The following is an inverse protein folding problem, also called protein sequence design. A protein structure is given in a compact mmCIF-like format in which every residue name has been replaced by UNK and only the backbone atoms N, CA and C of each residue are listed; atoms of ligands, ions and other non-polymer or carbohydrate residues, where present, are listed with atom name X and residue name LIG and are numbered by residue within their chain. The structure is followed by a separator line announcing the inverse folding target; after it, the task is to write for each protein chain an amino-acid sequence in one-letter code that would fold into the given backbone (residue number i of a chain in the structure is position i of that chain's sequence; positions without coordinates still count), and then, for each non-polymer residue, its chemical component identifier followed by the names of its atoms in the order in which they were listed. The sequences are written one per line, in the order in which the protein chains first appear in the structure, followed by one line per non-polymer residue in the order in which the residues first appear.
data_IF_107054600487
#
_entry.id   IF_107054600487
#
_cell.length_a   1.000
_cell.length_b   1.000
_cell.length_c   1.000
_cell.angle_alpha   90.00
_cell.angle_beta   90.00
_cell.angle_gamma   90.00
#
_symmetry.space_group_name_H-M   'P 1'
#
loop_
_entity.id
_entity.type
_entity.pdbx_description
1 polymer ?
#
# COMPACT_ATOMS: atom_id res chain seq x y z
N UNK A 1 6.75 0.13 35.00
CA UNK A 1 6.37 0.91 33.54
C UNK A 1 5.99 -0.11 32.48
N UNK A 2 5.02 -0.44 32.05
CA UNK A 2 5.34 -1.09 30.79
C UNK A 2 4.93 -0.35 29.74
N UNK A 3 5.75 0.14 28.82
CA UNK A 3 5.92 0.41 27.84
C UNK A 3 4.68 -0.62 27.18
N UNK A 4 3.56 -0.37 26.88
CA UNK A 4 2.23 -0.08 25.85
C UNK A 4 3.23 0.75 24.26
N UNK A 5 3.83 -0.39 23.44
CA UNK A 5 3.85 -0.24 22.31
C UNK A 5 2.57 -0.21 21.78
N UNK A 6 1.73 0.92 21.93
CA UNK A 6 0.89 1.19 20.55
C UNK A 6 1.80 1.16 19.12
N UNK A 7 1.10 0.70 18.36
CA UNK A 7 1.15 1.15 17.10
C UNK A 7 1.13 2.23 16.60
N UNK A 8 2.21 2.85 16.34
CA UNK A 8 2.54 4.09 15.80
C UNK A 8 1.25 4.21 14.48
N UNK A 9 0.26 4.68 14.63
CA UNK A 9 -0.11 4.83 12.56
C UNK A 9 0.70 5.30 12.19
N UNK A 10 1.84 4.66 11.24
CA UNK A 10 2.54 5.67 10.64
C UNK A 10 2.47 6.36 8.99
N UNK A 11 1.61 7.29 9.73
CA UNK A 11 1.59 8.48 8.96
C UNK A 11 2.71 9.02 9.22
N UNK A 12 2.30 10.09 8.14
CA UNK A 12 3.66 10.99 8.22
C UNK A 12 2.98 12.23 7.24
N UNK A 13 3.47 13.86 8.17
CA UNK A 13 2.61 14.84 7.23
C UNK A 13 4.04 15.48 6.80
N UNK A 14 3.90 15.75 5.32
CA UNK A 14 5.03 16.54 4.83
C UNK A 14 4.89 18.01 4.84
N UNK A 15 5.94 18.29 4.15
CA UNK A 15 5.76 19.69 4.21
C UNK A 15 4.54 21.02 3.21
N UNK A 16 4.26 20.33 2.76
CA UNK A 16 3.15 21.11 2.40
C UNK A 16 1.23 20.72 2.54
N UNK A 17 1.63 19.93 4.07
CA UNK A 17 0.30 19.29 4.28
C UNK A 17 -0.21 18.42 4.09
N UNK A 18 0.11 17.65 3.39
CA UNK A 18 0.06 16.32 2.34
C UNK A 18 0.46 15.20 3.77
N UNK A 19 -1.01 14.27 3.81
CA UNK A 19 -0.40 12.94 4.62
C UNK A 19 -0.22 11.71 3.73
N UNK A 20 0.64 11.22 4.40
CA UNK A 20 1.31 9.72 3.83
C UNK A 20 0.70 8.44 4.56
N UNK A 21 0.19 7.79 4.85
CA UNK A 21 0.18 6.46 5.25
C UNK A 21 0.90 5.28 4.61
N UNK A 22 2.36 4.90 5.08
CA UNK A 22 3.18 3.64 4.48
C UNK A 22 2.86 2.45 5.42
N UNK A 23 2.54 1.36 4.77
CA UNK A 23 2.33 0.32 5.18
C UNK A 23 3.67 -0.52 5.44
N UNK A 24 3.27 -1.93 5.82
CA UNK A 24 4.74 -2.57 6.44
C UNK A 24 5.49 -3.24 5.39
N UNK A 25 7.48 -3.06 5.65
CA UNK A 25 8.20 -3.49 4.58
C UNK A 25 8.07 -2.37 3.30
N UNK A 26 7.64 -1.08 3.26
CA UNK A 26 8.01 -0.02 2.63
C UNK A 26 8.55 1.56 2.49
N UNK A 27 9.20 1.55 1.84
CA UNK A 27 10.21 2.81 1.77
C UNK A 27 9.92 3.83 1.06
N UNK A 28 9.40 4.98 2.02
CA UNK A 28 9.37 6.65 1.42
C UNK A 28 10.25 7.56 1.50
N UNK A 29 10.95 7.70 -0.22
CA UNK A 29 11.98 8.98 0.09
C UNK A 29 11.29 10.17 -0.50
N UNK A 30 11.67 11.18 0.52
CA UNK A 30 11.00 12.50 0.20
C UNK A 30 12.24 14.09 0.39
N UNK A 31 11.82 15.16 0.19
CA UNK A 31 12.59 15.99 0.95
C UNK A 31 12.06 16.64 1.79
N UNK A 32 12.85 17.19 2.67
CA UNK A 32 12.62 17.89 3.81
C UNK A 32 11.74 18.87 3.78
N UNK A 33 11.72 19.50 2.43
CA UNK A 33 11.11 20.68 2.32
C UNK A 33 10.98 20.70 0.41
N UNK A 34 9.20 20.69 0.03
CA UNK A 34 9.69 20.75 -1.35
C UNK A 34 9.74 21.91 -1.80
N UNK A 35 9.95 21.55 -3.08
CA UNK A 35 10.25 22.98 -4.19
C UNK A 35 9.02 23.73 -4.49
N UNK A 36 9.03 25.01 -4.44
CA UNK A 36 8.22 25.84 -5.61
C UNK A 36 7.32 25.13 -6.52
N UNK A 37 8.13 24.63 -7.42
CA UNK A 37 7.58 24.03 -8.65
C UNK A 37 7.25 22.74 -8.67
N UNK A 38 7.24 21.65 -7.94
CA UNK A 38 7.14 20.41 -8.12
C UNK A 38 7.07 19.93 -6.33
N UNK A 39 6.17 18.83 -6.20
CA UNK A 39 6.64 17.95 -4.73
C UNK A 39 6.75 16.55 -5.10
N UNK A 40 7.85 16.05 -5.12
CA UNK A 40 8.65 14.85 -5.49
C UNK A 40 8.67 13.66 -4.46
N UNK A 41 8.68 12.69 -4.41
CA UNK A 41 8.68 11.55 -3.50
C UNK A 41 8.54 9.58 -4.23
N UNK A 42 9.22 9.18 -3.54
CA UNK A 42 9.95 7.44 -4.37
C UNK A 42 9.11 6.70 -3.04
N UNK A 43 9.06 5.93 -3.83
CA UNK A 43 7.84 4.89 -3.15
C UNK A 43 8.47 3.56 -3.38
N UNK A 44 8.92 2.55 -2.69
CA UNK A 44 8.68 1.21 -2.70
C UNK A 44 8.35 0.58 -1.93
N UNK A 45 7.56 -0.67 -2.42
CA UNK A 45 6.30 -1.12 -1.06
C UNK A 45 5.09 -0.45 -1.47
N UNK A 46 4.25 -0.21 -0.47
CA UNK A 46 2.54 0.47 -0.40
C UNK A 46 2.59 1.63 0.22
N UNK A 47 1.54 2.48 0.13
CA UNK A 47 1.43 3.19 0.75
C UNK A 47 0.06 4.39 0.62
N UNK A 48 -0.68 5.03 1.18
CA UNK A 48 -1.62 5.95 1.19
C UNK A 48 -1.65 7.08 1.28
N UNK A 49 -1.80 7.87 -0.32
CA UNK A 49 -1.96 9.14 -0.08
C UNK A 49 -2.98 10.01 0.29
N UNK A 50 -2.95 11.31 1.11
CA UNK A 50 -3.99 12.45 0.94
C UNK A 50 -3.20 13.36 0.65
N UNK A 51 -3.29 14.28 -0.46
CA UNK A 51 -2.58 14.67 -1.26
C UNK A 51 -3.08 16.08 -1.30
N UNK A 52 -2.92 17.71 -0.32
CA UNK A 52 -3.23 19.21 -0.61
C UNK A 52 -3.23 19.39 -1.52
N UNK A 53 -4.41 19.95 -2.11
CA UNK A 53 -4.91 20.44 -3.76
C UNK A 53 -3.23 21.57 -3.80
N UNK A 54 -2.77 21.59 -4.85
CA UNK A 54 -2.29 22.67 -5.24
C UNK A 54 -2.01 22.16 -7.17
N UNK A 55 -2.95 23.27 -7.38
CA UNK A 55 -2.99 23.58 -9.31
C UNK A 55 -1.55 23.90 -9.92
N UNK A 56 -0.83 24.67 -9.23
CA UNK A 56 0.75 24.83 -9.52
C UNK A 56 1.68 24.23 -9.37
N UNK A 57 1.80 23.68 -8.59
CA UNK A 57 2.62 22.38 -7.94
C UNK A 57 2.17 20.79 -7.68
N UNK A 58 2.68 20.39 -9.02
CA UNK A 58 2.04 19.08 -9.39
C UNK A 58 2.54 18.22 -7.85
N UNK A 59 1.99 16.99 -7.38
CA UNK A 59 2.67 15.84 -7.01
C UNK A 59 2.94 14.50 -7.44
N UNK A 60 4.31 14.26 -7.30
CA UNK A 60 4.61 13.06 -8.13
C UNK A 60 5.17 11.88 -7.32
N UNK A 61 4.73 10.86 -7.78
CA UNK A 61 5.07 9.73 -7.02
C UNK A 61 5.64 8.85 -7.76
N UNK A 62 7.22 8.74 -7.29
CA UNK A 62 8.24 7.73 -8.53
C UNK A 62 7.74 6.52 -7.65
N UNK A 63 7.73 5.33 -8.60
CA UNK A 63 7.63 4.03 -8.54
C UNK A 63 8.40 3.31 -9.37
N UNK A 64 9.96 3.19 -9.40
CA UNK A 64 10.97 2.22 -10.38
C UNK A 64 10.52 2.71 -11.58
N UNK A 65 10.04 2.73 -12.50
CA UNK A 65 9.68 3.13 -13.79
C UNK A 65 8.37 3.96 -14.39
N UNK A 66 7.80 4.09 -13.28
CA UNK A 66 6.66 4.37 -12.89
C UNK A 66 6.08 6.03 -12.35
N UNK A 67 6.03 6.48 -13.05
CA UNK A 67 4.98 8.14 -12.30
C UNK A 67 4.08 8.48 -11.85
N UNK A 68 3.28 8.42 -11.11
CA UNK A 68 2.02 9.05 -11.05
C UNK A 68 1.91 10.47 -10.25
N UNK A 69 1.33 11.45 -11.49
CA UNK A 69 1.39 12.71 -11.53
C UNK A 69 -0.15 13.46 -10.67
N UNK A 70 -0.30 14.02 -9.71
CA UNK A 70 -1.79 14.48 -8.83
C UNK A 70 -1.67 15.91 -8.62
N UNK A 71 -2.62 16.45 -8.19
CA UNK A 71 -2.71 18.15 -8.18
C UNK A 71 -3.57 18.26 -6.89
N UNK A 72 -4.38 17.17 -6.65
CA UNK A 72 -4.95 17.32 -5.06
C UNK A 72 -5.60 15.88 -5.09
N UNK A 73 -5.74 14.81 -4.46
CA UNK A 73 -5.95 13.81 -4.69
C UNK A 73 -5.24 12.27 -3.44
N UNK A 74 -6.66 11.38 -3.34
CA UNK A 74 -6.46 10.51 -2.18
C UNK A 74 -6.46 8.98 -3.50
N UNK A 75 -5.53 8.52 -2.62
CA UNK A 75 -5.25 7.27 -3.21
C UNK A 75 -3.93 6.37 -3.05
N UNK A 76 -4.32 4.92 -3.17
CA UNK A 76 -3.49 4.26 -3.03
C UNK A 76 -2.29 3.42 -4.00
N UNK A 77 -1.19 3.07 -3.70
CA UNK A 77 0.00 2.84 -4.26
C UNK A 77 0.35 1.28 -4.01
N UNK A 78 0.54 0.29 -4.62
CA UNK A 78 0.85 -0.92 -4.08
C UNK A 78 2.22 -1.26 -5.27
N UNK A 79 3.59 -1.14 -4.96
CA UNK A 79 4.79 -1.03 -5.98
C UNK A 79 5.51 -2.52 -4.82
N UNK A 80 5.23 -3.30 -4.22
CA UNK A 80 6.29 -4.16 -3.91
C UNK A 80 7.03 -4.84 -4.63
N UNK A 81 8.24 -4.99 -4.41
CA UNK A 81 9.17 -5.67 -5.88
C UNK A 81 8.59 -7.42 -6.17
N UNK A 82 8.54 -8.01 -4.62
CA UNK A 82 8.53 -9.17 -5.11
C UNK A 82 6.46 -10.05 -5.52
N UNK A 83 5.65 -8.72 -4.99
CA UNK A 83 4.56 -8.59 -6.05
C UNK A 83 4.69 -8.83 -7.56
N UNK A 84 3.28 -9.70 -8.05
CA UNK A 84 3.62 -9.67 -9.23
C UNK A 84 2.94 -8.68 -10.47
N UNK A 85 2.13 -7.18 -9.38
CA UNK A 85 1.58 -6.82 -9.71
C UNK A 85 1.78 -5.47 -9.52
N UNK A 86 1.79 -4.38 -10.71
CA UNK A 86 1.94 -2.97 -9.63
C UNK A 86 0.75 -2.35 -9.84
N UNK A 87 -0.03 -1.67 -9.08
CA UNK A 87 -1.13 -1.48 -8.44
C UNK A 87 -1.42 0.22 -7.85
N UNK A 88 -2.39 1.02 -8.99
CA UNK A 88 -3.04 1.99 -8.46
C UNK A 88 -3.90 2.19 -8.11
N UNK A 89 -4.58 2.72 -7.45
CA UNK A 89 -6.35 3.09 -7.06
C UNK A 89 -6.71 4.01 -6.41
N UNK A 90 -7.26 4.77 -6.79
CA UNK A 90 -8.22 6.08 -7.09
C UNK A 90 -9.48 6.46 -6.08
N UNK A 91 -9.39 6.80 -4.85
CA UNK A 91 -10.00 7.28 -4.30
C UNK A 91 -10.80 8.51 -4.77
N UNK A 92 -10.27 9.76 -4.57
CA UNK A 92 -10.98 11.17 -4.55
C UNK A 92 -9.95 11.84 -5.73
N UNK A 93 -10.23 12.51 -6.78
CA UNK A 93 -9.84 13.55 -7.69
C UNK A 93 -9.29 12.53 -8.78
N UNK A 94 -7.91 12.90 -9.36
CA UNK A 94 -7.81 12.19 -10.89
C UNK A 94 -5.99 11.93 -10.29
N UNK A 95 -5.60 10.82 -11.20
CA UNK A 95 -4.43 10.61 -11.56
C UNK A 95 -3.77 10.38 -12.75
N UNK A 96 -2.78 10.65 -13.25
CA UNK A 96 -2.19 10.83 -14.22
C UNK A 96 -0.93 9.73 -13.90
N UNK A 97 -0.99 8.38 -14.59
CA UNK A 97 0.28 7.58 -14.34
C UNK A 97 1.12 7.54 -15.81
N UNK A 98 2.38 7.66 -15.44
CA UNK A 98 3.11 7.75 -17.16
C UNK A 98 4.47 6.19 -16.69
N UNK A 99 4.88 5.77 -18.24
CA UNK A 99 5.50 4.91 -17.68
C UNK A 99 5.93 4.75 -18.94
N UNK A 100 7.37 5.16 -19.52
CA UNK A 100 8.02 5.04 -20.98
C UNK A 100 7.08 5.76 -21.70
N UNK A 101 6.49 4.85 -22.51
CA UNK A 101 5.38 4.78 -23.77
C UNK A 101 3.89 4.91 -23.57
N UNK A 102 3.95 4.35 -22.08
CA UNK A 102 2.30 4.13 -21.78
C UNK A 102 1.93 5.62 -21.09
N UNK A 103 1.12 5.99 -21.10
CA UNK A 103 -0.13 7.30 -20.36
C UNK A 103 -1.52 6.53 -19.82
N UNK A 104 -1.91 6.82 -19.10
CA UNK A 104 -3.34 6.42 -18.46
C UNK A 104 -3.46 7.51 -17.33
N UNK A 105 -5.28 7.60 -17.40
CA UNK A 105 -5.88 8.70 -16.85
C UNK A 105 -6.62 7.64 -15.52
N UNK A 106 -6.64 8.01 -14.35
CA UNK A 106 -7.87 7.44 -13.62
C UNK A 106 -8.83 8.48 -13.29
N UNK A 107 -9.62 7.90 -12.79
CA UNK A 107 -11.26 8.45 -12.35
C UNK A 107 -11.74 7.70 -11.18
N UNK A 108 -12.06 8.30 -10.17
CA UNK A 108 -12.71 7.38 -9.00
C UNK A 108 -13.06 6.42 -8.91
N UNK A 109 -12.77 6.07 -7.77
CA UNK A 109 -13.12 3.84 -7.88
C UNK A 109 -12.42 2.98 -9.30
N UNK A 110 -11.32 3.66 -9.89
CA UNK A 110 -10.76 3.13 -10.90
C UNK A 110 -9.34 2.66 -9.98
N UNK A 111 -8.57 1.85 -10.35
CA UNK A 111 -7.57 0.77 -10.79
C UNK A 111 -7.19 0.78 -11.56
N UNK A 112 -5.66 1.25 -11.96
CA UNK A 112 -4.66 0.64 -12.67
C UNK A 112 -4.06 -0.44 -12.14
N UNK A 113 -4.02 -1.66 -12.98
CA UNK A 113 -2.98 -3.20 -12.30
C UNK A 113 -2.10 -3.34 -14.00
N UNK A 114 -0.95 -2.98 -13.60
CA UNK A 114 0.53 -3.49 -14.72
C UNK A 114 1.13 -4.79 -14.20
N UNK A 115 1.03 -6.06 -14.95
CA UNK A 115 1.69 -7.29 -14.48
C UNK A 115 3.03 -7.22 -14.80
N UNK A 116 3.79 -7.04 -13.76
CA UNK A 116 5.31 -6.75 -14.21
C UNK A 116 6.47 -7.51 -15.28
N UNK A 117 5.52 -8.85 -15.46
CA UNK A 117 6.58 -9.57 -16.12
C UNK A 117 6.00 -9.64 -17.32
N UNK A 118 4.58 -9.47 -17.65
CA UNK A 118 4.46 -9.38 -19.29
C UNK A 118 4.46 -7.90 -19.37
N UNK A 119 4.23 -7.10 -18.52
CA UNK A 119 3.82 -5.41 -19.03
C UNK A 119 2.12 -4.99 -19.08
N UNK A 120 1.57 -5.94 -19.05
CA UNK A 120 0.21 -5.85 -19.47
C UNK A 120 -0.52 -4.72 -18.47
N UNK A 121 -1.11 -3.99 -18.76
CA UNK A 121 -2.18 -2.98 -18.41
C UNK A 121 -3.30 -3.11 -18.21
N UNK A 122 -3.69 -2.88 -17.36
CA UNK A 122 -5.33 -3.11 -17.38
C UNK A 122 -6.13 -2.11 -16.36
N UNK A 123 -7.17 -1.76 -16.62
CA UNK A 123 -7.94 -0.37 -15.91
C UNK A 123 -9.64 -1.16 -15.80
N UNK A 124 -9.78 -1.33 -14.46
CA UNK A 124 -11.11 -1.78 -13.72
C UNK A 124 -11.38 -0.82 -12.77
N UNK A 125 -13.09 -1.18 -12.53
CA UNK A 125 -13.29 -0.30 -11.51
C UNK A 125 -13.83 -1.38 -10.19
N UNK A 126 -13.32 -0.84 -8.97
CA UNK A 126 -12.79 -1.51 -7.68
C UNK A 126 -13.44 -0.64 -6.78
N UNK A 127 -14.14 -1.47 -5.65
CA UNK A 127 -14.52 -1.26 -4.30
C UNK A 127 -13.15 -0.70 -3.61
N UNK A 128 -12.82 0.57 -3.79
CA UNK A 128 -11.72 1.18 -2.98
C UNK A 128 -11.27 0.62 -1.56
N UNK A 129 -12.16 0.67 -0.65
CA UNK A 129 -11.68 0.10 0.53
C UNK A 129 -10.90 -1.46 0.70
N UNK A 130 -11.37 -1.87 -0.67
CA UNK A 130 -10.69 -3.46 -0.47
C UNK A 130 -9.03 -3.19 -0.72
N UNK A 131 -8.98 -1.95 -1.05
CA UNK A 131 -7.73 -1.20 -1.15
C UNK A 131 -6.97 -0.65 -0.35
N UNK A 132 -7.48 0.08 0.52
CA UNK A 132 -7.00 1.31 1.44
C UNK A 132 -8.14 0.84 3.06
N UNK A 133 -8.39 -0.29 3.32
CA UNK A 133 -8.67 -0.95 4.66
C UNK A 133 -7.54 -0.65 5.56
N UNK A 134 -6.39 -1.36 5.33
CA UNK A 134 -5.14 -1.03 5.61
C UNK A 134 -5.00 -0.16 6.76
N UNK A 135 -5.31 0.97 6.33
CA UNK A 135 -4.79 2.55 6.70
C UNK A 135 -5.76 2.29 8.14
N UNK A 136 -6.88 2.09 8.36
CA UNK A 136 -7.71 1.42 9.58
C UNK A 136 -7.57 0.03 10.21
N UNK A 137 -6.33 -0.37 9.78
CA UNK A 137 -5.74 -1.94 10.28
C UNK A 137 -7.14 -3.03 9.88
N UNK A 138 -7.33 -2.87 9.01
CA UNK A 138 -8.22 -3.93 8.64
C UNK A 138 -7.58 -4.02 6.99
N UNK A 139 -7.73 -5.74 6.93
CA UNK A 139 -7.80 -6.11 5.33
C UNK A 139 -8.96 -6.94 4.89
N UNK A 140 -9.69 -6.33 3.97
CA UNK A 140 -10.93 -7.06 3.47
C UNK A 140 -10.16 -7.75 2.27
N UNK A 141 -10.37 -9.19 2.01
CA UNK A 141 -10.30 -9.57 0.80
C UNK A 141 -11.29 -10.62 0.13
N UNK A 142 -11.66 -10.64 -1.19
CA UNK A 142 -12.98 -10.99 -1.82
C UNK A 142 -11.98 -11.52 -3.11
N UNK A 143 -11.74 -12.92 -3.00
CA UNK A 143 -11.50 -14.07 -4.04
C UNK A 143 -10.08 -13.88 -4.19
N UNK A 144 -9.64 -13.62 -3.39
CA UNK A 144 -8.13 -13.38 -3.00
C UNK A 144 -7.30 -15.00 -3.31
N UNK A 145 -6.67 -15.20 -3.71
CA UNK A 145 -5.56 -16.75 -3.32
C UNK A 145 -5.25 -16.32 -2.42
N UNK A 146 -5.32 -17.86 -1.08
CA UNK A 146 -4.53 -17.58 -0.14
C UNK A 146 -3.30 -17.14 -0.12
N UNK A 147 -2.61 -17.63 -0.78
CA UNK A 147 -0.99 -17.17 -1.49
C UNK A 147 -0.49 -15.67 -1.00
N UNK A 148 -1.74 -14.67 -1.87
CA UNK A 148 -1.93 -13.49 -2.12
C UNK A 148 -2.34 -12.80 -0.52
N UNK A 149 -3.35 -13.73 0.29
CA UNK A 149 -3.32 -13.15 1.51
C UNK A 149 -2.34 -13.56 2.45
N UNK A 150 -1.43 -14.62 2.37
CA UNK A 150 -0.55 -14.86 3.12
C UNK A 150 1.07 -14.61 3.36
N UNK A 151 1.20 -13.50 2.08
CA UNK A 151 1.68 -12.57 1.40
C UNK A 151 1.60 -11.34 2.38
N UNK A 152 0.68 -10.59 2.50
CA UNK A 152 -0.26 -9.55 3.14
C UNK A 152 0.44 -9.70 4.52
N UNK A 153 -0.19 -10.80 5.13
CA UNK A 153 -0.06 -11.55 6.64
C UNK A 153 1.10 -11.44 7.18
N UNK A 154 2.03 -12.28 6.07
CA UNK A 154 3.19 -12.14 6.38
C UNK A 154 4.54 -10.68 6.82
N UNK A 155 3.85 -9.56 5.64
CA UNK A 155 4.85 -8.47 6.02
C UNK A 155 3.84 -7.77 6.87
N UNK A 156 2.80 -7.93 7.11
CA UNK A 156 1.75 -7.24 8.74
C UNK A 156 2.32 -7.77 9.90
N UNK A 157 2.65 -8.99 10.41
CA UNK A 157 2.96 -9.83 11.32
C UNK A 157 4.64 -9.74 11.46
N UNK A 158 5.48 -9.92 10.37
CA UNK A 158 6.60 -10.03 10.57
C UNK A 158 6.84 -11.49 10.74
N UNK A 159 6.00 -12.45 9.90
CA UNK A 159 6.16 -13.96 10.38
C UNK A 159 6.54 -14.62 8.55
N UNK A 160 6.77 -15.80 8.94
CA UNK A 160 6.81 -16.55 7.77
C UNK A 160 6.02 -17.88 7.93
N UNK A 161 4.76 -17.77 7.05
CA UNK A 161 4.05 -19.00 6.55
C UNK A 161 4.56 -19.97 5.72
N UNK A 162 4.46 -21.21 6.28
CA UNK A 162 4.83 -22.48 5.43
C UNK A 162 3.60 -23.32 5.51
N UNK A 163 3.59 -23.82 4.52
CA UNK A 163 2.63 -24.57 3.82
C UNK A 163 2.73 -25.69 3.68
N UNK A 164 1.37 -26.86 4.39
CA UNK A 164 2.01 -28.00 5.07
C UNK A 164 1.00 -29.11 3.03
N UNK A 165 0.09 -27.61 2.92
CA UNK A 165 -0.39 -28.70 1.17
C UNK A 165 -0.45 -27.67 0.46
N UNK A 166 -0.01 -27.59 -0.49
CA UNK A 166 0.55 -26.58 -1.61
C UNK A 166 -0.64 -25.76 -2.03
N UNK A 167 -1.70 -27.21 -2.17
CA UNK A 167 -2.81 -26.82 -3.23
C UNK A 167 -3.74 -25.77 -2.69
N UNK A 168 -3.53 -25.42 -1.06
CA UNK A 168 -4.23 -24.54 -0.09
C UNK A 168 -4.24 -23.09 -1.06
N UNK A 169 -2.56 -22.58 -1.59
CA UNK A 169 -2.28 -21.75 -2.05
C UNK A 169 -3.01 -21.01 -2.94
N UNK A 170 -3.89 -21.58 -3.86
CA UNK A 170 -4.57 -21.76 -5.37
C UNK A 170 -6.45 -21.45 -4.06
N UNK A 171 -6.18 -21.46 -3.16
CA UNK A 171 -8.07 -21.51 -2.83
C UNK A 171 -7.90 -19.94 -2.32
N UNK A 172 -9.83 -20.13 -3.05
CA UNK A 172 -9.64 -18.36 -3.04
C UNK A 172 -10.58 -18.23 -1.86
N UNK A 173 -9.94 -17.04 -1.16
CA UNK A 173 -11.15 -16.57 0.43
C UNK A 173 -11.76 -15.33 0.11
N UNK A 174 -12.90 -15.43 0.75
CA UNK A 174 -13.28 -14.33 1.16
C UNK A 174 -13.27 -13.82 2.42
N UNK A 175 -13.59 -12.77 3.12
CA UNK A 175 -12.83 -12.52 4.68
C UNK A 175 -12.54 -10.84 5.02
N UNK A 176 -12.67 -10.66 6.40
CA UNK A 176 -11.49 -9.43 6.90
C UNK A 176 -11.00 -10.29 7.85
N UNK A 177 -9.73 -9.64 8.48
CA UNK A 177 -9.18 -9.51 9.04
C UNK A 177 -9.04 -8.22 10.11
N UNK A 178 -9.70 -8.21 11.00
CA UNK A 178 -9.41 -6.89 11.73
C UNK A 178 -8.04 -6.98 12.39
N UNK A 179 -7.18 -6.52 12.53
CA UNK A 179 -6.08 -6.16 13.19
C UNK A 179 -6.16 -5.85 14.90
N UNK A 180 -6.87 -6.25 15.42
CA UNK A 180 -6.62 -6.00 17.12
C UNK A 180 -5.18 -6.65 17.80
N UNK A 181 -4.96 -5.74 18.02
CA UNK A 181 -3.65 -5.81 19.28
C UNK A 181 -3.58 -6.80 20.22
N UNK A 182 -4.06 -8.24 19.92
CA UNK A 182 -3.94 -8.96 21.47
C UNK A 182 -2.55 -9.35 21.64
N UNK A 183 -1.98 -8.79 22.67
CA UNK A 183 -0.18 -9.20 23.29
C UNK A 183 -0.18 -10.67 22.90
N UNK A 184 0.29 -11.29 21.94
CA UNK A 184 0.92 -12.39 22.31
C UNK A 184 1.93 -12.24 23.59
N UNK A 185 1.59 -12.53 24.60
CA UNK A 185 2.56 -12.75 25.96
C UNK A 185 3.52 -14.28 25.57
N UNK A 186 4.29 -14.09 24.83
CA UNK A 186 5.50 -14.75 25.12
C UNK A 186 5.66 -15.48 26.40
N UNK A 187 5.00 -16.61 26.75
CA UNK A 187 5.31 -17.17 27.41
C UNK A 187 6.87 -18.05 28.15
N UNK A 188 7.65 -17.37 28.85
CA UNK A 188 8.92 -17.46 29.50
C UNK A 188 8.66 -18.61 29.92
N UNK A 189 8.53 -19.84 29.64
CA UNK A 189 8.94 -21.41 30.25
C UNK A 189 10.19 -21.26 31.26
N UNK A 190 10.54 -20.65 32.50
CA UNK A 190 11.18 -20.68 33.59
C UNK A 190 11.45 -22.29 33.56
N UNK A 191 12.25 -23.16 33.00
CA UNK A 191 12.87 -24.09 33.81
C UNK A 191 13.69 -24.08 34.93
N UNK A 192 13.18 -23.99 36.09
CA UNK A 192 14.33 -24.17 37.22
C UNK A 192 14.62 -25.13 37.55
N UNK A 193 16.13 -25.98 37.21
CA UNK A 193 16.45 -26.46 38.11
C UNK A 193 18.09 -26.16 38.94
#
# INVERSE_FOLDING_TARGET
ASDVYKRQDFYLKLSDGSIVNINSESTLRFPVQFSPENREVYLEGEAFFDIVRDDKSPFMVHTGDKTITVLGTKFNVSAYRDDQEWMATLVQGKISVTAQDFQQVLLPSQQLCINKETGEAVVKEVETELYTSWVDGKFYFRGYRFEDIAKKMERWYDVVIFYQNEEIKDMKFRGVIAVSYTHLRAHETRHDL
#
